data_IF_788550108215
#
_entry.id   IF_788550108215
#
_cell.length_a   1.000
_cell.length_b   1.000
_cell.length_c   1.000
_cell.angle_alpha   90.00
_cell.angle_beta   90.00
_cell.angle_gamma   90.00
#
_symmetry.space_group_name_H-M   'P 1'
#
loop_
_entity.id
_entity.type
_entity.pdbx_description
1 polymer ?
#
# COMPACT_ATOMS: atom_id res chain seq x y z
N UNK A 1 -9.27 -2.44 1.26
CA UNK A 1 -8.02 -2.68 2.27
C UNK A 1 -6.78 -2.57 1.78
N UNK A 2 -5.99 -2.40 2.29
CA UNK A 2 -4.42 -1.96 2.02
C UNK A 2 -3.18 -2.70 3.09
N UNK A 3 -2.46 -3.29 2.00
CA UNK A 3 -1.56 -4.49 2.84
C UNK A 3 -0.41 -3.86 2.67
N UNK A 4 0.35 -3.67 3.32
CA UNK A 4 2.14 -3.66 2.81
C UNK A 4 3.05 -4.55 3.28
N UNK A 5 4.17 -4.81 2.91
CA UNK A 5 5.26 -5.61 3.88
C UNK A 5 6.33 -5.68 3.12
N UNK A 6 7.46 -6.28 3.95
CA UNK A 6 8.86 -6.76 3.31
C UNK A 6 9.02 -8.06 3.54
N UNK A 7 10.05 -8.39 2.82
CA UNK A 7 11.18 -9.73 2.98
C UNK A 7 12.46 -9.08 3.74
N UNK A 8 13.03 -9.45 4.23
CA UNK A 8 14.37 -9.27 5.03
C UNK A 8 14.36 -7.84 5.47
N UNK A 9 13.52 -7.45 5.75
CA UNK A 9 13.81 -5.85 6.46
C UNK A 9 12.23 -5.14 6.91
N UNK A 10 12.59 -3.77 7.19
CA UNK A 10 11.44 -2.75 7.54
C UNK A 10 10.91 -2.13 6.58
N UNK A 11 9.43 -1.83 6.70
CA UNK A 11 9.35 -0.68 5.77
C UNK A 11 9.39 0.59 6.04
N UNK A 12 10.01 1.67 5.38
CA UNK A 12 10.37 2.59 5.63
C UNK A 12 9.48 3.72 5.68
N UNK A 13 8.29 3.78 4.55
CA UNK A 13 7.32 4.55 4.07
C UNK A 13 6.32 3.88 3.39
N UNK A 14 4.61 4.37 3.88
CA UNK A 14 3.66 3.64 2.95
C UNK A 14 3.10 5.06 3.22
N UNK A 15 2.43 5.16 1.84
CA UNK A 15 1.42 5.97 1.09
C UNK A 15 0.39 5.74 0.72
N UNK A 16 -0.60 5.92 1.38
CA UNK A 16 -2.13 4.97 0.25
C UNK A 16 -3.17 5.97 0.53
N UNK A 17 -3.98 5.99 -0.45
CA UNK A 17 -5.36 6.97 -0.81
C UNK A 17 -6.59 6.73 -0.17
N UNK A 18 -7.00 7.28 0.32
CA UNK A 18 -8.21 7.38 0.40
C UNK A 18 -9.36 8.03 0.20
N UNK A 19 -10.40 8.16 0.23
CA UNK A 19 -11.51 9.26 0.06
C UNK A 19 -11.70 10.07 1.58
N UNK A 20 -11.67 11.48 1.30
CA UNK A 20 -11.88 12.48 2.08
C UNK A 20 -13.04 13.34 1.54
N UNK A 21 -14.45 12.50 1.95
CA UNK A 21 -15.67 13.17 1.95
C UNK A 21 -16.05 13.33 0.32
N UNK A 22 -16.64 14.62 0.27
CA UNK A 22 -16.97 15.25 -1.31
C UNK A 22 -15.93 15.62 -2.14
N UNK A 23 -14.45 15.90 -1.48
CA UNK A 23 -13.02 16.30 -2.27
C UNK A 23 -12.25 15.35 -2.93
N UNK A 24 -12.88 14.38 -2.82
CA UNK A 24 -12.29 12.61 -3.51
C UNK A 24 -10.82 12.09 -2.77
N UNK A 25 -10.40 11.68 -3.46
CA UNK A 25 -9.09 10.66 -2.84
C UNK A 25 -8.18 11.35 -2.89
N UNK A 26 -7.40 11.25 -1.47
CA UNK A 26 -6.26 11.85 -0.98
C UNK A 26 -5.39 10.81 -0.76
N UNK A 27 -3.93 11.05 -0.69
CA UNK A 27 -2.70 10.10 -0.63
C UNK A 27 -1.84 10.99 0.51
N UNK A 28 -1.55 10.24 2.00
CA UNK A 28 -1.50 10.06 2.98
C UNK A 28 -0.41 9.62 3.43
N UNK A 29 0.57 9.81 3.88
CA UNK A 29 1.38 8.57 4.59
C UNK A 29 0.91 8.16 5.75
N UNK A 30 1.29 6.78 5.84
CA UNK A 30 0.97 5.51 6.92
C UNK A 30 2.29 5.71 8.16
N UNK A 31 1.37 5.79 9.26
CA UNK A 31 2.67 5.49 10.79
C UNK A 31 3.10 3.74 10.23
N UNK A 32 4.81 3.47 10.10
CA UNK A 32 4.82 2.23 9.67
C UNK A 32 5.76 2.62 10.97
N UNK A 33 6.17 1.08 12.14
CA UNK A 33 7.12 0.78 13.27
C UNK A 33 7.61 -0.75 12.65
N UNK A 34 7.54 -1.23 11.28
CA UNK A 34 8.11 -2.69 11.20
C UNK A 34 7.74 -3.07 10.02
N UNK A 35 8.06 -4.75 9.80
CA UNK A 35 7.54 -5.21 8.14
C UNK A 35 6.68 -5.70 7.66
N UNK A 36 5.33 -4.67 8.80
CA UNK A 36 4.37 -5.33 7.83
C UNK A 36 3.45 -4.09 8.24
N UNK A 37 2.32 -3.58 7.20
CA UNK A 37 1.29 -2.27 7.78
C UNK A 37 0.34 -2.88 6.58
N UNK A 38 -1.43 -2.83 7.40
CA UNK A 38 -2.61 -2.58 7.17
C UNK A 38 -3.62 -1.47 7.41
N UNK A 39 -4.37 -1.12 6.56
CA UNK A 39 -5.26 -0.25 6.78
C UNK A 39 -6.45 -0.90 6.12
N UNK A 40 -8.15 -0.62 6.94
CA UNK A 40 -9.26 -0.76 6.16
C UNK A 40 -9.97 0.67 5.88
N UNK A 41 -9.50 0.48 4.80
CA UNK A 41 -9.97 2.47 4.30
C UNK A 41 -10.08 2.15 2.35
N UNK A 42 -11.32 3.21 2.27
CA UNK A 42 -11.40 3.04 0.91
C UNK A 42 -11.08 3.92 -0.27
N UNK A 43 -10.44 3.52 -0.80
CA UNK A 43 -9.78 4.47 -1.66
C UNK A 43 -10.42 5.33 -3.06
N UNK A 44 -11.72 4.76 -3.25
CA UNK A 44 -12.39 5.11 -4.16
C UNK A 44 -12.23 4.30 -5.52
N UNK A 45 -12.37 5.05 -6.82
CA UNK A 45 -12.42 4.24 -7.97
C UNK A 45 -10.77 3.87 -8.70
N UNK A 46 -9.76 4.93 -7.65
CA UNK A 46 -8.45 4.41 -8.33
C UNK A 46 -7.42 4.28 -7.04
N UNK A 47 -8.03 3.26 -6.23
CA UNK A 47 -6.84 2.90 -5.07
C UNK A 47 -5.67 3.05 -5.23
N UNK A 48 -4.78 3.70 -4.41
CA UNK A 48 -3.33 3.56 -4.49
C UNK A 48 -2.71 3.45 -3.03
N UNK A 49 -1.68 2.30 -3.68
CA UNK A 49 -0.40 2.22 -1.96
C UNK A 49 0.98 2.25 -2.39
N UNK A 50 1.76 2.83 -2.00
CA UNK A 50 3.08 3.12 -2.03
C UNK A 50 3.78 2.71 -1.14
N UNK A 51 4.92 1.65 -1.60
CA UNK A 51 5.74 0.94 -0.16
C UNK A 51 7.39 1.22 -0.40
N UNK A 52 7.94 1.98 0.60
CA UNK A 52 9.09 1.98 0.11
C UNK A 52 9.80 1.24 1.69
N UNK A 53 11.03 0.02 0.78
CA UNK A 53 11.08 -0.94 2.02
C UNK A 53 12.45 0.01 2.62
N UNK A 54 13.19 -0.35 3.65
CA UNK A 54 14.17 0.05 4.08
C UNK A 54 15.36 -1.20 3.54
N UNK A 55 16.74 -0.71 3.31
CA UNK A 55 17.98 -1.14 2.53
C UNK A 55 17.82 -1.93 1.36
N UNK A 56 18.14 -3.26 1.47
CA UNK A 56 18.03 -4.23 0.47
C UNK A 56 16.36 -5.18 0.26
N UNK A 57 15.78 -5.15 1.92
CA UNK A 57 14.79 -5.66 1.59
C UNK A 57 13.53 -5.63 0.40
N UNK A 58 12.85 -6.43 0.02
CA UNK A 58 12.05 -6.68 -1.20
C UNK A 58 10.75 -6.33 -0.85
N UNK A 59 10.18 -4.89 -0.90
CA UNK A 59 8.53 -4.52 -0.91
C UNK A 59 7.55 -5.25 -1.27
N UNK A 60 6.14 -5.53 -1.08
CA UNK A 60 5.28 -6.05 -1.42
C UNK A 60 3.86 -4.96 -1.05
N UNK A 61 3.04 -5.01 -1.60
CA UNK A 61 1.87 -4.07 -1.85
C UNK A 61 0.81 -5.13 -2.38
N UNK A 62 -0.51 -4.98 -1.95
CA UNK A 62 -1.96 -5.72 -2.45
C UNK A 62 -3.17 -4.60 -1.95
N UNK A 63 -3.74 -4.80 -2.39
CA UNK A 63 -5.23 -4.15 -2.76
C UNK A 63 -6.22 -5.13 -2.66
N UNK A 64 -7.18 -4.95 -1.81
CA UNK A 64 -8.36 -5.92 -1.66
C UNK A 64 -9.72 -5.03 -1.79
N UNK A 65 -10.38 -5.71 -2.00
CA UNK A 65 -12.09 -4.85 -1.82
C UNK A 65 -12.80 -5.96 -1.36
N UNK A 66 -13.69 -5.38 -0.60
CA UNK A 66 -14.14 -5.95 0.15
C UNK A 66 -13.27 -6.97 1.35
N UNK A 67 -13.76 -8.10 1.09
CA UNK A 67 -12.89 -9.03 2.23
C UNK A 67 -11.77 -10.05 1.64
N UNK A 68 -12.69 -10.62 0.73
CA UNK A 68 -11.59 -11.71 -0.59
C UNK A 68 -10.97 -10.92 -2.07
N UNK A 69 -11.39 -9.60 -2.59
CA UNK A 69 -11.47 -9.70 -3.81
C UNK A 69 -10.11 -8.84 -4.08
N UNK A 70 -9.25 -9.47 -4.43
CA UNK A 70 -7.82 -9.36 -4.89
C UNK A 70 -7.83 -7.92 -6.23
N UNK A 71 -7.75 -6.99 -5.95
CA UNK A 71 -7.80 -5.75 -7.34
C UNK A 71 -6.62 -6.21 -7.79
N UNK A 72 -5.66 -5.70 -6.80
CA UNK A 72 -3.93 -6.28 -7.25
C UNK A 72 -2.79 -6.22 -6.38
N UNK A 73 -1.86 -7.05 -6.63
CA UNK A 73 -0.92 -7.71 -5.58
C UNK A 73 0.35 -6.91 -6.45
N UNK A 74 1.61 -6.33 -5.73
CA UNK A 74 2.78 -6.88 -6.36
C UNK A 74 4.27 -6.66 -5.92
N UNK A 75 5.00 -7.69 -6.13
CA UNK A 75 6.23 -7.89 -5.56
C UNK A 75 7.20 -6.41 -6.04
N UNK A 76 8.28 -6.13 -5.22
CA UNK A 76 9.38 -4.59 -5.58
C UNK A 76 10.44 -5.54 -5.67
N UNK A 77 11.55 -5.32 -6.02
CA UNK A 77 12.82 -5.68 -6.77
C UNK A 77 13.71 -4.85 -5.02
N UNK A 78 15.00 -5.55 -5.17
CA UNK A 78 15.57 -5.38 -3.50
C UNK A 78 15.79 -3.64 -3.35
N UNK A 79 15.28 -3.26 -2.48
CA UNK A 79 15.65 -2.11 -2.17
C UNK A 79 14.85 -1.04 -2.76
N UNK A 80 13.81 -1.07 -3.96
CA UNK A 80 13.21 -0.38 -4.42
C UNK A 80 11.49 -0.34 -4.14
N UNK A 81 11.20 0.82 -4.69
CA UNK A 81 9.87 1.10 -4.09
C UNK A 81 8.87 0.05 -4.65
N UNK A 82 7.66 0.12 -4.45
CA UNK A 82 6.82 -0.66 -4.83
C UNK A 82 5.06 -0.16 -4.91
N UNK A 83 4.36 0.18 -6.00
CA UNK A 83 3.07 1.14 -5.76
C UNK A 83 2.44 0.13 -6.51
N UNK A 84 1.09 -0.38 -5.98
CA UNK A 84 -0.05 -1.12 -6.03
C UNK A 84 -1.53 -0.14 -6.53
N UNK A 85 -1.61 0.09 -7.66
CA UNK A 85 -2.82 0.60 -8.08
C UNK A 85 -3.90 0.04 -9.10
N UNK A 86 -5.09 0.12 -8.77
CA UNK A 86 -6.40 -0.36 -9.79
C UNK A 86 -7.35 0.38 -9.88
N UNK A 87 -7.87 0.40 -10.95
CA UNK A 87 -9.47 0.94 -11.49
C UNK A 87 -10.66 0.50 -11.11
N UNK A 88 -11.68 0.73 -10.60
CA UNK A 88 -12.78 0.07 -10.17
C UNK A 88 -14.15 0.63 -11.03
#
# INVERSE_FOLDING_TARGET
MYRAWTEGGALKSVRHDYIDGPNGAVSVPAKVSGATWSTKEDGGHAPRLEVVPTGRSVAHCLLVEGDDHVLTQRKGAPGQPVTCSAQR
#
